data_IF_819666316467
#
_entry.id   IF_819666316467
#
_cell.length_a   1.000
_cell.length_b   1.000
_cell.length_c   1.000
_cell.angle_alpha   90.00
_cell.angle_beta   90.00
_cell.angle_gamma   90.00
#
_symmetry.space_group_name_H-M   'P 1'
#
loop_
_entity.id
_entity.type
_entity.pdbx_description
1 polymer ?
#
# COMPACT_ATOMS: atom_id res chain seq x y z
N UNK A 1 -5.78 -31.94 15.28
CA UNK A 1 -5.80 -33.13 14.65
C UNK A 1 -4.30 -33.48 13.80
N UNK A 2 -4.27 -34.68 13.96
CA UNK A 2 -3.11 -35.65 12.74
C UNK A 2 -4.43 -36.37 11.87
N UNK A 3 -3.75 -36.32 10.86
CA UNK A 3 -4.89 -36.95 9.73
C UNK A 3 -3.78 -37.33 8.47
N UNK A 4 -3.76 -38.60 8.23
CA UNK A 4 -3.06 -39.22 7.00
C UNK A 4 -3.54 -38.18 5.80
N UNK A 5 -2.52 -37.98 4.96
CA UNK A 5 -2.29 -37.27 3.89
C UNK A 5 -3.28 -37.42 2.53
N UNK A 6 -3.62 -38.69 2.81
CA UNK A 6 -4.14 -39.61 1.61
C UNK A 6 -6.01 -39.28 1.56
N UNK A 7 -6.38 -39.05 3.31
CA UNK A 7 -7.49 -38.31 3.77
C UNK A 7 -7.91 -37.47 3.66
N UNK A 8 -7.41 -36.64 3.22
CA UNK A 8 -7.56 -34.81 3.06
C UNK A 8 -8.59 -34.35 2.15
N UNK A 9 -10.20 -34.45 2.39
CA UNK A 9 -11.00 -34.31 2.10
C UNK A 9 -11.93 -32.76 2.23
N UNK A 10 -12.74 -32.56 1.28
CA UNK A 10 -13.96 -30.90 2.25
C UNK A 10 -13.93 -30.75 3.73
N UNK A 11 -14.29 -31.94 4.15
CA UNK A 11 -15.11 -32.04 5.61
C UNK A 11 -13.74 -32.21 6.28
N UNK A 12 -12.70 -32.56 5.82
CA UNK A 12 -11.77 -32.33 7.21
C UNK A 12 -11.02 -30.82 6.90
N UNK A 13 -10.97 -30.42 5.82
CA UNK A 13 -10.19 -29.01 5.71
C UNK A 13 -11.51 -27.91 6.13
N UNK A 14 -12.61 -28.15 5.79
CA UNK A 14 -13.40 -27.56 6.28
C UNK A 14 -13.41 -27.51 7.75
N UNK A 15 -13.44 -27.94 8.87
CA UNK A 15 -13.46 -28.66 9.96
C UNK A 15 -12.02 -27.87 10.38
N UNK A 16 -10.95 -27.91 10.03
CA UNK A 16 -9.77 -26.99 10.06
C UNK A 16 -9.78 -25.54 10.02
N UNK A 17 -10.51 -25.23 8.42
CA UNK A 17 -10.84 -23.94 8.62
C UNK A 17 -11.58 -23.27 9.90
N UNK A 18 -12.96 -23.77 9.93
CA UNK A 18 -14.01 -23.45 11.24
C UNK A 18 -12.78 -23.46 12.65
N UNK A 19 -11.87 -24.41 13.29
CA UNK A 19 -11.54 -24.24 13.97
C UNK A 19 -10.33 -22.84 14.18
N UNK A 20 -9.59 -22.74 12.89
CA UNK A 20 -8.84 -21.95 12.53
C UNK A 20 -9.28 -20.45 12.26
N UNK A 21 -10.53 -20.05 12.27
CA UNK A 21 -11.35 -19.08 12.15
C UNK A 21 -11.34 -18.20 13.47
N UNK A 22 -11.24 -19.32 14.51
CA UNK A 22 -11.31 -18.93 16.08
C UNK A 22 -10.04 -18.42 16.44
N UNK A 23 -8.85 -18.29 15.80
CA UNK A 23 -7.74 -18.02 16.37
C UNK A 23 -6.96 -16.83 15.14
N UNK A 24 -7.11 -17.06 14.17
CA UNK A 24 -6.40 -16.36 13.21
C UNK A 24 -7.38 -15.69 12.00
N UNK A 25 -6.87 -14.55 11.47
CA UNK A 25 -7.42 -13.81 10.23
C UNK A 25 -8.18 -14.50 8.87
N UNK A 26 -9.42 -14.01 8.22
CA UNK A 26 -9.56 -14.73 6.95
C UNK A 26 -8.63 -15.12 5.63
N UNK A 27 -7.43 -14.06 6.04
CA UNK A 27 -6.31 -14.24 4.93
C UNK A 27 -5.24 -15.21 5.23
N UNK A 28 -4.82 -15.21 6.55
CA UNK A 28 -3.92 -16.42 6.90
C UNK A 28 -4.45 -18.02 6.88
N UNK A 29 -5.44 -17.87 6.76
CA UNK A 29 -6.40 -19.18 6.73
C UNK A 29 -6.29 -19.53 5.11
N UNK A 30 -6.96 -18.68 4.56
CA UNK A 30 -7.33 -18.43 3.59
C UNK A 30 -5.72 -19.11 2.79
N UNK A 31 -4.40 -18.43 3.09
CA UNK A 31 -3.30 -19.07 2.93
C UNK A 31 -2.72 -20.34 3.31
N UNK A 32 -3.12 -20.44 4.46
CA UNK A 32 -2.96 -21.87 4.85
C UNK A 32 -3.58 -23.07 4.04
N UNK A 33 -4.89 -22.82 3.57
CA UNK A 33 -5.30 -23.70 2.77
C UNK A 33 -4.74 -23.94 1.50
N UNK A 34 -4.15 -22.75 1.22
CA UNK A 34 -3.43 -23.02 -0.44
C UNK A 34 -2.09 -23.25 -0.16
N UNK A 35 -1.00 -23.09 1.12
CA UNK A 35 -0.25 -23.70 1.61
C UNK A 35 -0.52 -25.27 1.70
N UNK A 36 -1.41 -25.43 2.33
CA UNK A 36 -1.72 -27.44 2.43
C UNK A 36 -1.80 -28.02 0.82
N UNK A 37 -2.93 -27.22 0.26
CA UNK A 37 -2.81 -27.70 -1.10
C UNK A 37 -1.63 -27.66 -2.60
N UNK A 38 -0.97 -26.79 -1.51
CA UNK A 38 0.31 -27.03 -2.97
C UNK A 38 1.74 -28.05 -2.08
N UNK A 39 1.39 -28.06 -0.91
CA UNK A 39 2.32 -29.05 -0.28
C UNK A 39 1.67 -30.64 -0.72
N UNK A 40 0.66 -31.27 -0.85
CA UNK A 40 0.10 -32.29 -0.77
C UNK A 40 0.17 -32.47 -2.78
N UNK A 41 0.10 -31.73 -3.54
CA UNK A 41 0.67 -31.34 -4.90
C UNK A 41 2.01 -32.08 -4.84
N UNK A 42 2.69 -31.44 -3.99
CA UNK A 42 4.07 -32.16 -4.35
C UNK A 42 4.72 -33.68 -4.25
N UNK A 43 3.40 -33.94 -3.61
CA UNK A 43 3.47 -36.05 -3.22
C UNK A 43 2.26 -36.55 -4.55
N UNK A 44 1.60 -35.91 -5.86
CA UNK A 44 0.77 -35.81 -6.44
C UNK A 44 -0.35 -36.00 -5.88
N UNK A 45 -0.69 -35.42 -4.75
CA UNK A 45 -2.21 -36.05 -4.10
C UNK A 45 -2.82 -34.53 -4.31
N UNK A 46 -4.02 -34.31 -5.47
CA UNK A 46 -4.50 -33.03 -5.56
C UNK A 46 -5.89 -33.24 -5.27
N UNK A 47 -6.51 -33.65 -4.04
CA UNK A 47 -8.02 -33.26 -3.56
C UNK A 47 -8.66 -32.49 -4.16
N UNK A 48 -10.22 -32.35 -4.69
CA UNK A 48 -11.16 -31.66 -5.18
C UNK A 48 -11.52 -31.47 -3.80
N UNK A 49 -11.00 -29.90 -3.15
CA UNK A 49 -11.76 -29.13 -1.91
C UNK A 49 -12.78 -28.31 -2.75
N UNK A 50 -13.95 -28.60 -1.98
CA UNK A 50 -15.04 -27.30 -1.77
C UNK A 50 -15.05 -26.93 -0.56
N UNK A 51 -14.48 -26.34 -0.32
CA UNK A 51 -14.50 -25.43 1.55
C UNK A 51 -14.65 -23.77 1.34
N UNK A 52 -15.51 -23.53 2.16
CA UNK A 52 -15.72 -22.09 2.65
C UNK A 52 -14.61 -21.58 3.96
N UNK A 53 -13.87 -20.73 2.95
CA UNK A 53 -12.98 -19.78 3.81
C UNK A 53 -14.51 -18.68 3.86
N UNK A 54 -13.68 -18.03 5.56
CA UNK A 54 -14.13 -17.27 6.22
C UNK A 54 -14.55 -15.49 5.56
N UNK A 55 -15.30 -14.58 5.61
CA UNK A 55 -15.11 -13.35 4.54
C UNK A 55 -14.17 -12.92 5.20
N UNK A 56 -13.57 -11.54 4.44
CA UNK A 56 -12.70 -10.49 4.65
C UNK A 56 -13.51 -9.04 5.72
N UNK A 57 -13.06 -9.27 7.03
CA UNK A 57 -13.66 -8.10 7.38
C UNK A 57 -13.23 -6.91 6.91
N UNK A 58 -13.51 -5.93 6.66
CA UNK A 58 -13.12 -4.53 6.52
C UNK A 58 -12.57 -4.06 7.66
N UNK A 59 -10.93 -3.59 8.04
CA UNK A 59 -10.56 -3.11 8.99
C UNK A 59 -10.68 -1.41 8.56
N UNK A 60 -11.57 -0.75 9.73
CA UNK A 60 -11.47 0.96 9.64
C UNK A 60 -10.20 1.09 10.06
N UNK A 61 -9.67 1.73 9.44
CA UNK A 61 -8.32 2.75 9.87
C UNK A 61 -8.73 4.31 10.39
N UNK A 62 -8.60 4.70 11.07
CA UNK A 62 -8.64 6.13 10.88
C UNK A 62 -6.94 6.75 10.66
N UNK A 63 -7.02 7.49 9.40
CA UNK A 63 -5.67 7.85 8.68
C UNK A 63 -5.86 9.60 8.50
N UNK A 64 -4.67 9.96 8.87
CA UNK A 64 -4.13 11.24 9.07
C UNK A 64 -4.61 11.69 7.68
N UNK A 65 -4.88 13.10 7.73
CA UNK A 65 -4.79 13.86 6.18
C UNK A 65 -3.64 13.65 5.59
N UNK A 66 -2.70 14.44 4.20
CA UNK A 66 -1.67 14.61 4.08
C UNK A 66 -1.25 15.66 4.89
N UNK A 67 -1.67 16.67 4.91
CA UNK A 67 -1.75 17.95 5.69
C UNK A 67 -1.29 17.67 7.29
N UNK A 68 -2.05 16.82 8.34
CA UNK A 68 -1.57 15.84 9.62
C UNK A 68 -0.37 15.46 9.50
N UNK A 69 -0.18 14.43 7.97
CA UNK A 69 1.05 13.76 8.20
C UNK A 69 2.59 14.93 7.73
N UNK A 70 1.93 15.97 6.84
CA UNK A 70 3.11 16.62 6.34
C UNK A 70 3.60 17.54 7.71
N UNK A 71 2.84 18.54 8.43
CA UNK A 71 3.03 18.87 9.84
C UNK A 71 3.52 18.13 10.98
N UNK A 72 3.49 17.06 11.08
CA UNK A 72 3.92 15.83 11.79
C UNK A 72 5.50 15.79 11.64
N UNK A 73 5.90 15.11 10.57
CA UNK A 73 7.06 14.68 10.20
C UNK A 73 8.40 15.97 9.75
N UNK A 74 7.20 16.80 9.56
CA UNK A 74 8.10 18.46 9.27
C UNK A 74 9.28 18.66 10.30
N UNK A 75 10.75 18.56 9.42
CA UNK A 75 12.24 18.95 10.27
C UNK A 75 12.40 18.05 11.52
N UNK A 76 11.79 16.49 11.17
CA UNK A 76 12.35 15.05 11.70
C UNK A 76 13.52 14.46 10.63
N UNK A 77 13.96 13.62 11.10
CA UNK A 77 15.03 12.66 10.56
C UNK A 77 13.93 11.63 9.45
N UNK A 78 12.61 11.55 9.95
CA UNK A 78 11.60 10.84 8.78
C UNK A 78 10.89 11.54 7.99
N UNK A 79 11.19 13.26 7.85
CA UNK A 79 10.59 13.79 6.92
C UNK A 79 10.80 13.63 5.34
N UNK A 80 12.03 13.60 5.05
CA UNK A 80 12.36 13.26 3.55
C UNK A 80 11.64 11.39 3.09
N UNK A 81 11.40 10.41 4.21
CA UNK A 81 11.59 8.96 3.99
C UNK A 81 9.86 9.20 3.65
N UNK A 82 9.19 10.15 4.95
CA UNK A 82 7.75 9.84 4.67
C UNK A 82 7.27 10.67 3.26
N UNK A 83 7.70 11.80 3.00
CA UNK A 83 7.12 12.45 1.91
C UNK A 83 7.50 11.80 0.47
N UNK A 84 9.05 11.03 0.54
CA UNK A 84 8.85 10.27 -0.83
C UNK A 84 7.66 9.29 -1.00
N UNK A 85 7.55 8.75 0.60
CA UNK A 85 6.62 7.56 0.94
C UNK A 85 5.08 8.04 -0.07
N UNK A 86 4.63 8.84 0.93
CA UNK A 86 3.62 9.35 0.56
C UNK A 86 3.26 10.65 -0.42
N UNK A 87 3.96 11.34 -1.36
CA UNK A 87 3.99 12.26 -1.97
C UNK A 87 4.41 11.62 -3.61
N UNK A 88 5.68 10.95 -3.25
CA UNK A 88 6.12 10.01 -4.77
C UNK A 88 4.97 8.41 -5.01
N UNK A 89 4.08 8.41 -4.12
CA UNK A 89 3.73 7.27 -4.07
C UNK A 89 4.79 5.96 -3.89
N UNK A 90 5.93 6.02 -3.01
CA UNK A 90 7.23 4.68 -3.07
C UNK A 90 6.77 4.04 -2.01
N UNK A 91 7.09 2.41 -2.26
CA UNK A 91 7.11 1.31 -1.07
C UNK A 91 8.30 1.90 -0.26
N UNK A 92 8.44 1.32 1.11
CA UNK A 92 9.53 1.53 2.01
C UNK A 92 10.49 1.15 0.97
N UNK A 93 10.55 0.08 0.52
CA UNK A 93 11.89 -0.75 -0.48
C UNK A 93 12.36 -0.26 -1.33
N UNK A 94 11.72 0.67 -1.49
CA UNK A 94 11.66 1.76 -2.85
C UNK A 94 12.57 2.95 -2.79
N UNK A 95 11.60 3.53 -1.24
CA UNK A 95 12.37 4.85 -0.82
C UNK A 95 13.96 4.63 -0.04
N UNK A 96 14.10 3.35 0.36
CA UNK A 96 15.35 2.70 0.85
C UNK A 96 16.59 2.21 -0.23
N UNK A 97 15.70 2.49 -1.62
CA UNK A 97 16.52 1.13 -2.21
C UNK A 97 17.12 3.10 -3.39
N UNK A 98 16.32 3.73 -3.38
CA UNK A 98 17.00 5.39 -3.99
C UNK A 98 18.68 5.97 -3.64
N UNK A 99 19.53 6.06 -4.75
CA UNK A 99 20.13 6.35 -4.67
C UNK A 99 20.70 7.68 -5.48
N UNK A 100 21.46 8.89 -5.09
CA UNK A 100 21.88 9.98 -5.50
C UNK A 100 21.79 10.08 -7.07
N UNK A 101 22.20 8.80 -7.75
CA UNK A 101 22.18 8.80 -9.37
C UNK A 101 21.20 8.47 -9.60
N UNK A 102 20.05 8.40 -9.15
CA UNK A 102 18.57 7.61 -9.85
C UNK A 102 17.78 9.13 -10.10
N UNK A 103 18.28 10.33 -9.27
CA UNK A 103 17.90 11.80 -9.30
C UNK A 103 18.66 12.38 -10.76
N UNK A 104 18.04 12.80 -11.94
CA UNK A 104 18.50 13.48 -12.40
C UNK A 104 17.60 15.01 -13.45
N UNK A 105 18.43 16.04 -12.51
CA UNK A 105 17.92 17.35 -12.52
C UNK A 105 16.62 17.22 -11.75
N UNK A 106 15.63 17.20 -12.30
CA UNK A 106 14.04 17.40 -11.17
C UNK A 106 13.28 15.92 -11.48
N UNK A 107 13.95 15.00 -12.49
CA UNK A 107 13.36 13.30 -12.36
C UNK A 107 14.07 12.24 -11.82
N UNK A 108 12.94 11.69 -10.67
CA UNK A 108 13.88 10.88 -10.08
C UNK A 108 13.20 8.83 -10.15
N UNK A 109 14.37 8.46 -11.02
CA UNK A 109 14.11 6.95 -11.52
C UNK A 109 14.20 5.89 -10.13
N UNK A 110 12.76 5.22 -9.84
CA UNK A 110 12.47 4.45 -9.32
C UNK A 110 12.86 3.08 -9.79
N UNK A 111 13.92 2.29 -9.55
CA UNK A 111 14.28 1.28 -10.10
C UNK A 111 14.83 0.05 -9.21
N UNK A 112 14.87 0.61 -8.11
CA UNK A 112 15.78 -0.83 -7.03
C UNK A 112 14.77 -0.29 -5.77
N UNK A 113 14.97 -1.72 -5.19
CA UNK A 113 14.30 -1.96 -4.14
C UNK A 113 15.28 -2.40 -2.80
N UNK A 114 15.22 -1.92 -1.47
CA UNK A 114 16.52 -2.18 -0.70
C UNK A 114 15.62 -2.90 0.58
N UNK A 115 15.46 -4.32 0.45
CA UNK A 115 14.38 -5.14 1.36
C UNK A 115 14.89 -5.48 2.71
N UNK A 116 14.35 -5.16 3.80
CA UNK A 116 14.61 -5.78 4.74
C UNK A 116 14.36 -7.41 5.23
N UNK A 117 14.98 -8.23 5.51
CA UNK A 117 14.74 -9.47 5.63
C UNK A 117 15.54 -10.43 6.60
N UNK A 118 15.40 -11.06 7.46
CA UNK A 118 16.06 -11.77 8.37
C UNK A 118 17.11 -11.18 9.02
N UNK A 119 17.00 -10.13 9.24
CA UNK A 119 18.45 -9.49 10.17
C UNK A 119 19.08 -8.35 8.76
N UNK A 120 19.23 -8.38 7.80
CA UNK A 120 19.69 -8.24 6.64
C UNK A 120 18.65 -7.43 5.49
N UNK A 121 19.75 -6.72 4.65
CA UNK A 121 19.11 -5.84 3.82
C UNK A 121 19.53 -6.48 2.49
N UNK A 122 18.28 -6.90 1.40
CA UNK A 122 18.76 -7.62 0.12
C UNK A 122 18.52 -6.33 -0.76
N UNK A 123 19.59 -6.02 -1.75
CA UNK A 123 19.32 -4.89 -2.63
C UNK A 123 18.86 -5.58 -3.71
N UNK A 124 17.70 -5.14 -4.38
CA UNK A 124 17.81 -6.11 -5.77
C UNK A 124 17.67 -4.01 -7.01
N UNK A 125 18.77 -4.57 -7.71
CA UNK A 125 19.18 -3.83 -8.40
C UNK A 125 17.85 -3.42 -10.21
N UNK A 126 17.10 -4.63 -10.04
CA UNK A 126 15.65 -4.35 -10.58
C UNK A 126 14.31 -4.46 -10.06
N UNK A 127 13.35 -3.77 -10.32
CA UNK A 127 12.30 -3.85 -9.27
C UNK A 127 11.42 -5.39 -9.84
N UNK A 128 10.84 -5.59 -8.64
CA UNK A 128 10.30 -7.50 -9.70
C UNK A 128 9.42 -7.40 -10.43
N UNK A 129 8.59 -6.12 -11.07
CA UNK A 129 7.55 -6.07 -12.70
C UNK A 129 7.89 -5.13 -13.38
N UNK A 130 7.99 -4.92 -14.51
CA UNK A 130 8.01 -3.77 -15.48
C UNK A 130 7.58 -2.18 -15.00
N UNK A 131 6.37 -2.40 -14.20
CA UNK A 131 5.54 -1.10 -13.92
C UNK A 131 6.26 -0.76 -12.52
N UNK A 132 6.99 -1.42 -11.79
CA UNK A 132 7.79 -0.92 -11.20
C UNK A 132 8.61 0.09 -11.19
N UNK A 133 9.31 -0.47 -12.03
CA UNK A 133 10.40 0.75 -12.78
C UNK A 133 9.70 2.07 -13.15
N UNK A 134 10.28 3.14 -12.75
CA UNK A 134 9.18 4.26 -13.66
C UNK A 134 9.91 5.71 -12.99
N UNK A 135 9.62 7.19 -14.01
CA UNK A 135 9.97 8.02 -13.44
C UNK A 135 8.70 8.95 -12.70
N UNK A 136 9.77 9.78 -11.78
CA UNK A 136 8.36 10.67 -11.27
C UNK A 136 9.61 11.82 -11.44
N UNK A 137 8.28 12.93 -11.39
CA UNK A 137 8.87 14.65 -11.34
C UNK A 137 9.36 14.70 -9.95
N UNK A 138 10.08 15.28 -9.34
CA UNK A 138 10.26 15.44 -7.51
C UNK A 138 10.13 16.67 -7.82
N UNK A 139 9.05 17.04 -7.16
CA UNK A 139 8.80 18.72 -6.15
C UNK A 139 10.50 19.43 -5.42
N UNK A 140 10.43 20.71 -6.04
CA UNK A 140 11.32 21.07 -5.33
C UNK A 140 11.49 21.32 -4.03
N UNK A 141 10.78 21.17 -3.02
CA UNK A 141 10.33 20.95 -1.81
C UNK A 141 11.91 19.91 -0.92
N UNK A 142 11.07 18.37 -1.92
CA UNK A 142 11.54 17.10 -1.65
C UNK A 142 12.65 17.28 -2.06
N UNK A 143 13.34 17.67 -3.83
CA UNK A 143 14.83 17.84 -4.34
C UNK A 143 15.49 18.76 -3.31
N UNK A 144 15.39 19.72 -2.51
CA UNK A 144 15.82 20.72 -1.76
C UNK A 144 16.04 19.88 -0.60
N UNK A 145 15.38 18.53 0.22
CA UNK A 145 15.62 17.91 1.52
C UNK A 145 16.34 16.52 0.77
N UNK A 146 16.29 16.31 -0.69
CA UNK A 146 17.27 15.40 -1.17
C UNK A 146 18.72 15.96 -1.03
N UNK A 147 18.90 17.37 -2.13
CA UNK A 147 20.89 17.93 -1.92
C UNK A 147 20.97 18.36 -0.62
N UNK A 148 20.18 18.20 0.33
CA UNK A 148 20.32 18.50 2.05
C UNK A 148 21.16 17.48 2.67
N UNK A 149 21.22 16.13 2.22
CA UNK A 149 22.18 14.92 2.48
C UNK A 149 22.98 14.85 1.95
N UNK A 150 24.17 14.47 2.89
CA UNK A 150 25.53 14.87 2.60
C UNK A 150 26.03 13.32 2.46
N UNK A 151 26.38 13.30 0.97
CA UNK A 151 27.01 12.19 0.49
C UNK A 151 28.31 12.61 -0.76
N UNK A 152 29.53 11.55 -0.84
CA UNK A 152 30.05 11.60 -1.64
C UNK A 152 30.08 10.56 -3.01
N UNK A 153 29.47 9.91 -2.96
CA UNK A 153 29.14 9.08 -3.99
C UNK A 153 27.98 8.93 -4.59
N UNK A 154 27.69 9.08 -5.48
CA UNK A 154 26.19 9.05 -6.32
C UNK A 154 25.55 7.63 -6.13
N UNK A 155 26.38 6.67 -6.14
CA UNK A 155 25.75 5.35 -5.22
C UNK A 155 25.27 5.09 -4.50
N UNK A 156 25.50 5.87 -3.08
CA UNK A 156 25.16 6.08 -1.75
C UNK A 156 23.70 6.31 -2.03
N UNK A 157 22.98 6.01 -1.12
CA UNK A 157 21.47 5.63 -0.71
C UNK A 157 21.29 6.84 -0.20
N UNK A 158 19.87 7.31 -0.59
CA UNK A 158 19.50 8.93 -0.41
C UNK A 158 19.22 8.87 1.15
N UNK A 159 18.19 7.74 1.52
CA UNK A 159 17.70 7.75 2.90
C UNK A 159 18.89 6.48 3.32
N UNK A 160 19.56 6.31 4.07
CA UNK A 160 20.33 6.42 5.04
C UNK A 160 20.80 5.74 6.60
N UNK A 161 18.82 5.95 6.73
CA UNK A 161 18.48 5.24 7.87
C UNK A 161 18.05 3.74 7.60
N UNK A 162 18.42 2.54 8.84
CA UNK A 162 18.02 1.41 8.66
C UNK A 162 16.47 1.41 9.02
N UNK A 163 15.74 0.21 8.15
CA UNK A 163 14.52 -0.24 8.28
C UNK A 163 14.03 -0.14 9.12
N UNK A 164 14.63 -0.69 10.53
CA UNK A 164 13.77 -1.17 11.76
C UNK A 164 13.70 0.21 12.87
N UNK A 165 15.22 1.26 12.74
CA UNK A 165 14.88 2.58 13.00
C UNK A 165 13.67 3.30 12.23
N UNK A 166 13.79 3.18 11.09
CA UNK A 166 13.21 4.55 10.11
C UNK A 166 11.38 3.94 10.51
N UNK A 167 11.15 2.73 10.77
CA UNK A 167 9.93 2.19 10.71
C UNK A 167 9.69 2.18 12.36
N UNK A 168 10.40 2.20 13.47
CA UNK A 168 10.07 2.95 14.50
C UNK A 168 10.12 3.93 14.88
N UNK A 169 10.97 4.80 14.48
CA UNK A 169 10.65 6.24 14.52
C UNK A 169 9.21 6.58 14.05
N UNK A 170 8.84 6.54 13.05
CA UNK A 170 7.38 6.65 12.32
C UNK A 170 6.77 6.05 13.25
N UNK A 171 6.41 4.95 13.83
CA UNK A 171 5.59 4.32 14.58
C UNK A 171 5.23 5.28 15.79
N UNK A 172 6.34 5.44 16.88
CA UNK A 172 6.23 6.41 18.12
C UNK A 172 5.95 8.03 17.32
N UNK A 173 5.99 8.37 16.27
CA UNK A 173 5.92 9.66 16.14
C UNK A 173 4.13 9.60 15.74
N UNK A 174 3.53 8.50 15.08
CA UNK A 174 2.29 8.87 15.00
C UNK A 174 1.83 8.43 16.16
N UNK A 175 1.92 7.40 17.04
CA UNK A 175 1.22 6.94 18.08
C UNK A 175 0.84 8.03 19.18
N UNK A 176 2.22 8.84 19.20
CA UNK A 176 2.18 10.04 20.14
C UNK A 176 0.69 11.13 19.56
N UNK A 177 0.56 11.36 19.01
CA UNK A 177 -0.42 11.93 17.65
C UNK A 177 -1.61 10.81 17.22
N UNK A 178 -1.87 9.71 18.27
CA UNK A 178 -3.43 8.92 18.51
C UNK A 178 -3.58 8.57 16.73
N UNK A 179 -2.59 8.12 16.22
CA UNK A 179 -2.56 7.50 14.95
C UNK A 179 -1.70 6.37 15.09
N UNK A 180 -2.85 4.99 14.44
CA UNK A 180 -1.88 3.38 14.46
C UNK A 180 -1.95 3.30 12.84
N UNK A 181 -0.81 3.63 12.24
CA UNK A 181 -0.83 3.42 10.81
C UNK A 181 0.75 3.26 10.40
N UNK A 182 0.55 2.21 9.38
CA UNK A 182 2.01 1.21 8.61
C UNK A 182 2.25 2.95 7.67
N UNK A 183 3.72 2.39 7.40
CA UNK A 183 4.47 3.21 6.52
C UNK A 183 3.72 3.36 5.33
N UNK A 184 3.33 1.76 5.42
CA UNK A 184 3.15 1.50 3.78
C UNK A 184 1.35 2.14 3.56
N UNK A 185 0.44 2.45 4.90
CA UNK A 185 -0.72 3.66 4.66
C UNK A 185 0.11 5.08 4.35
N UNK A 186 1.30 5.37 3.83
CA UNK A 186 0.96 6.36 3.31
C UNK A 186 1.49 6.60 1.93
N UNK A 187 1.59 5.05 1.57
CA UNK A 187 1.16 4.99 -0.39
C UNK A 187 -0.34 5.05 -0.28
N UNK A 188 -0.70 4.31 0.85
CA UNK A 188 -2.55 4.54 0.75
C UNK A 188 -3.19 6.06 0.97
N UNK A 189 -2.30 6.79 1.67
CA UNK A 189 -3.13 8.57 1.50
C UNK A 189 -2.70 8.97 0.55
N UNK A 190 -1.49 8.57 -0.73
CA UNK A 190 -1.15 9.38 -1.80
C UNK A 190 -2.03 8.63 -3.09
N UNK A 191 -3.12 7.59 -2.80
CA UNK A 191 -3.54 7.18 -3.86
C UNK A 191 -5.27 7.91 -3.32
N UNK A 192 -4.96 8.07 -1.76
CA UNK A 192 -6.38 9.17 -1.02
C UNK A 192 -6.48 10.66 -2.40
N UNK A 193 -5.43 11.29 -2.31
CA UNK A 193 -4.70 12.36 -2.93
C UNK A 193 -4.94 12.56 -4.12
N UNK A 194 -4.79 11.12 -4.65
CA UNK A 194 -4.83 10.85 -6.27
C UNK A 194 -6.42 11.22 -6.65
N UNK A 195 -7.09 10.59 -5.96
CA UNK A 195 -8.67 10.42 -5.93
C UNK A 195 -9.65 11.31 -5.91
N UNK A 196 -8.90 12.10 -4.68
CA UNK A 196 -9.55 13.88 -4.04
C UNK A 196 -9.38 14.72 -5.81
N UNK A 197 -8.06 14.35 -6.56
CA UNK A 197 -7.48 15.36 -7.14
C UNK A 197 -8.71 15.29 -8.72
N UNK A 198 -9.14 13.54 -8.49
CA UNK A 198 -10.14 13.38 -9.62
C UNK A 198 -8.63 12.88 -10.67
N UNK A 199 -7.50 12.56 -10.19
CA UNK A 199 -6.90 11.96 -11.50
C UNK A 199 -7.53 10.66 -11.58
N UNK A 200 -6.99 10.56 -13.36
CA UNK A 200 -7.56 9.23 -14.07
C UNK A 200 -6.77 8.10 -13.78
N UNK A 201 -7.77 7.27 -13.29
CA UNK A 201 -6.60 5.92 -12.59
C UNK A 201 -5.46 4.97 -13.45
N UNK A 202 -5.65 5.56 -15.10
CA UNK A 202 -4.12 5.23 -15.89
C UNK A 202 -2.84 5.81 -15.32
N UNK A 203 -2.97 7.11 -15.35
CA UNK A 203 -2.34 8.22 -14.62
C UNK A 203 -1.93 7.91 -12.88
N UNK A 204 -3.19 7.87 -11.89
CA UNK A 204 -2.46 7.07 -10.88
C UNK A 204 -2.14 5.82 -10.36
N UNK A 205 -2.11 5.03 -11.23
CA UNK A 205 -1.68 3.84 -11.78
C UNK A 205 -0.14 3.78 -11.99
N UNK A 206 0.32 4.20 -13.26
CA UNK A 206 1.26 4.69 -13.52
C UNK A 206 2.49 5.53 -12.70
N UNK A 207 1.55 6.28 -12.04
CA UNK A 207 2.74 7.44 -11.10
C UNK A 207 3.09 6.03 -9.81
N UNK A 208 1.72 5.62 -9.04
CA UNK A 208 1.91 4.52 -8.18
C UNK A 208 3.32 3.61 -8.66
N UNK A 209 3.25 3.23 -9.44
CA UNK A 209 3.65 1.60 -10.20
C UNK A 209 3.22 0.28 -9.77
N UNK A 210 1.73 0.58 -9.44
CA UNK A 210 0.89 -0.38 -9.38
C UNK A 210 0.54 -1.02 -10.52
N UNK A 211 0.58 -2.81 -10.48
CA UNK A 211 0.11 -3.46 -11.57
C UNK A 211 -1.40 -4.05 -11.77
N UNK A 212 -2.07 -3.38 -10.76
CA UNK A 212 -3.87 -3.72 -10.77
C UNK A 212 -4.39 -2.21 -9.76
N UNK A 213 -5.71 -1.61 -10.39
CA UNK A 213 -6.00 -0.81 -9.35
C UNK A 213 -6.83 -1.46 -8.21
N UNK A 214 -6.15 -2.46 -7.45
CA UNK A 214 -6.90 -2.78 -5.85
C UNK A 214 -6.46 -1.55 -4.95
N UNK A 215 -5.22 -1.22 -5.32
CA UNK A 215 -4.60 0.43 -3.96
C UNK A 215 -5.65 1.12 -4.49
N UNK A 216 -6.63 2.07 -5.47
CA UNK A 216 -7.30 2.60 -5.58
C UNK A 216 -8.41 2.31 -5.14
N UNK A 217 -9.43 1.40 -5.56
CA UNK A 217 -10.05 0.95 -4.69
C UNK A 217 -10.86 0.49 -3.72
N UNK A 218 -9.31 0.24 -2.85
CA UNK A 218 -9.07 0.05 -1.55
C UNK A 218 -9.37 1.06 -0.76
N UNK A 219 -9.05 2.24 -1.30
CA UNK A 219 -9.17 3.30 -1.07
C UNK A 219 -10.52 4.51 -1.27
N UNK A 220 -11.11 3.75 -2.31
CA UNK A 220 -12.40 4.33 -2.73
C UNK A 220 -13.45 3.20 -1.39
N UNK A 221 -13.08 2.78 -1.06
CA UNK A 221 -13.54 2.00 -0.06
C UNK A 221 -13.65 2.95 1.46
N UNK A 222 -12.84 3.86 1.58
CA UNK A 222 -12.40 4.51 2.67
C UNK A 222 -12.82 6.52 2.27
N UNK A 223 -12.62 6.97 1.62
CA UNK A 223 -13.33 8.76 1.52
C UNK A 223 -14.37 8.42 1.17
N UNK A 224 -15.17 8.29 2.94
CA UNK A 224 -16.84 8.07 2.80
C UNK A 224 -16.80 9.50 4.28
N UNK A 225 -16.89 10.50 3.53
CA UNK A 225 -17.76 11.40 4.64
C UNK A 225 -18.35 12.46 3.07
N UNK A 226 -16.99 13.53 3.21
CA UNK A 226 -17.75 14.91 1.99
C UNK A 226 -17.58 15.01 0.72
N UNK A 227 -16.53 13.86 -0.10
CA UNK A 227 -16.50 14.21 -1.12
C UNK A 227 -17.78 13.30 -1.88
N UNK A 228 -18.43 11.96 -0.93
CA UNK A 228 -19.28 11.16 -1.08
C UNK A 228 -20.73 12.32 -1.23
N UNK A 229 -20.91 13.02 0.34
CA UNK A 229 -22.09 14.41 0.13
C UNK A 229 -21.59 15.17 -1.11
N UNK A 230 -20.80 15.61 -1.74
CA UNK A 230 -20.51 16.34 -3.00
C UNK A 230 -21.03 15.46 -4.32
N UNK A 231 -20.79 14.36 -4.48
CA UNK A 231 -21.09 13.46 -5.53
C UNK A 231 -23.09 13.17 -5.30
N UNK A 232 -23.01 12.70 -4.05
CA UNK A 232 -24.89 12.79 -3.94
C UNK A 232 -25.61 13.76 -4.67
N UNK A 233 -25.06 14.99 -4.07
CA UNK A 233 -25.58 16.31 -4.29
C UNK A 233 -25.65 16.32 -5.78
N UNK A 234 -24.38 16.05 -6.36
CA UNK A 234 -24.58 16.35 -7.91
C UNK A 234 -25.41 15.51 -8.63
N UNK A 235 -25.66 14.24 -8.44
CA UNK A 235 -26.49 13.09 -8.74
C UNK A 235 -27.89 13.91 -8.25
N UNK A 236 -27.90 14.07 -7.53
CA UNK A 236 -29.39 14.75 -6.78
C UNK A 236 -29.66 15.87 -7.56
N UNK A 237 -29.24 16.84 -7.50
CA UNK A 237 -28.95 17.89 -8.40
C UNK A 237 -29.05 17.66 -10.25
N UNK A 238 -28.51 16.84 -10.67
CA UNK A 238 -28.74 16.44 -11.87
C UNK A 238 -30.79 15.79 -11.84
N UNK A 239 -30.63 14.36 -11.45
CA UNK A 239 -32.74 14.55 -11.07
C UNK A 239 -33.56 15.42 -10.95
N UNK A 240 -32.90 16.73 -9.63
CA UNK A 240 -34.06 17.46 -9.74
C UNK A 240 -34.14 17.97 -10.82
N UNK A 241 -33.16 18.48 -11.54
CA UNK A 241 -32.85 19.13 -12.71
C UNK A 241 -34.10 18.67 -14.11
N UNK A 242 -34.07 17.15 -14.24
CA UNK A 242 -34.89 16.70 -14.84
C UNK A 242 -36.29 16.75 -14.67
N UNK A 243 -36.81 16.39 -13.35
CA UNK A 243 -38.15 16.65 -12.80
C UNK A 243 -38.50 18.35 -12.72
N UNK A 244 -37.57 18.87 -12.49
CA UNK A 244 -38.27 20.40 -12.92
C UNK A 244 -38.78 20.78 -13.94
N UNK A 245 -37.82 19.77 -15.40
CA UNK A 245 -37.94 20.18 -16.79
C UNK A 245 -39.51 19.58 -17.17
N UNK A 246 -39.62 18.60 -16.71
CA UNK A 246 -41.09 17.39 -16.70
C UNK A 246 -42.22 18.26 -15.72
N UNK A 247 -42.40 18.77 -14.89
CA UNK A 247 -43.09 19.71 -14.17
C UNK A 247 -43.45 20.91 -14.91
N UNK A 248 -42.74 21.22 -15.91
CA UNK A 248 -43.33 22.53 -16.90
C UNK A 248 -43.79 22.16 -18.13
N UNK A 249 -44.06 20.98 -18.30
CA UNK A 249 -44.93 20.41 -19.25
C UNK A 249 -46.61 19.97 -18.53
#
# INVERSE_FOLDING_TARGET
>A
MRLDVSEVNSYTVQQAINEGAAKVGAKTIKEGVHLVCAALKLYDIAPVLSVTCPARKPKLKDLPTAEQVMSMVRGTDIELPCLLAMWLSLRMSEVRGLQFRDLNGNVLTVCRSNIYFDGRNIVRDVNKTYKSTRRLTVPDYIKQLIEAVPHKKEDEFIVQMEYQTLRSKFYKLLEERGYHITFHDLRHLSASVMLMLNIPDKYAMERGGWSTNSTLKSVYQHTFSDERKQVDKKIDDYFNSLLEVLNKE
#
